data_IF_234833460122
#
_entry.id   IF_234833460122
#
_cell.length_a   1.000
_cell.length_b   1.000
_cell.length_c   1.000
_cell.angle_alpha   90.00
_cell.angle_beta   90.00
_cell.angle_gamma   90.00
#
_symmetry.space_group_name_H-M   'P 1'
#
loop_
_entity.id
_entity.type
_entity.pdbx_description
1 polymer ?
#
# COMPACT_ATOMS: atom_id res chain seq x y z
N UNK A 1 56.24 -3.97 15.07
CA UNK A 1 54.63 -2.05 14.50
C UNK A 1 55.08 -1.11 15.31
N UNK A 2 55.16 0.07 14.88
CA UNK A 2 55.69 0.93 16.23
C UNK A 2 54.64 1.49 16.57
N UNK A 3 54.92 1.14 17.71
CA UNK A 3 53.49 1.74 18.80
C UNK A 3 53.31 3.69 18.98
N UNK A 4 53.90 4.42 18.03
CA UNK A 4 54.03 5.78 17.55
C UNK A 4 52.98 5.94 17.10
N UNK A 5 52.61 5.07 15.73
CA UNK A 5 51.77 5.85 14.92
C UNK A 5 50.24 5.06 15.01
N UNK A 6 49.88 4.35 16.20
CA UNK A 6 49.37 3.88 16.36
C UNK A 6 47.75 5.20 17.02
N UNK A 7 48.71 5.86 17.82
CA UNK A 7 47.55 6.71 18.73
C UNK A 7 47.30 7.87 17.47
N UNK A 8 48.14 8.62 16.28
CA UNK A 8 47.30 9.85 15.62
C UNK A 8 46.48 8.82 14.87
N UNK A 9 46.77 7.38 14.12
CA UNK A 9 45.49 6.85 13.59
C UNK A 9 44.13 6.70 14.86
N UNK A 10 44.15 6.21 15.71
CA UNK A 10 43.19 5.95 16.95
C UNK A 10 42.31 7.67 17.05
N UNK A 11 43.45 8.71 17.55
CA UNK A 11 42.66 9.60 17.22
C UNK A 11 42.04 10.49 16.32
N UNK A 12 42.62 10.05 15.35
CA UNK A 12 41.86 10.25 13.77
C UNK A 12 40.35 9.38 13.49
N UNK A 13 40.65 8.47 13.80
CA UNK A 13 39.48 7.47 13.93
C UNK A 13 38.34 7.80 14.95
N UNK A 14 38.92 8.08 16.23
CA UNK A 14 37.78 8.35 16.83
C UNK A 14 36.81 9.68 16.53
N UNK A 15 37.38 10.37 15.99
CA UNK A 15 37.32 12.29 15.74
C UNK A 15 36.53 11.39 14.21
N UNK A 16 36.46 11.03 13.25
CA UNK A 16 35.49 10.11 12.23
C UNK A 16 34.55 9.50 12.99
N UNK A 17 34.72 8.99 13.51
CA UNK A 17 33.53 8.20 14.48
C UNK A 17 32.54 9.17 15.08
N UNK A 18 32.88 10.30 15.47
CA UNK A 18 32.09 10.84 16.30
C UNK A 18 31.81 11.82 15.32
N UNK A 19 31.72 12.29 14.38
CA UNK A 19 31.33 13.40 12.93
C UNK A 19 30.52 12.24 12.11
N UNK A 20 30.79 11.17 12.11
CA UNK A 20 30.01 10.18 11.43
C UNK A 20 28.70 10.19 11.98
N UNK A 21 28.89 9.92 13.79
CA UNK A 21 27.61 9.61 14.23
C UNK A 21 26.71 10.82 14.52
N UNK A 22 27.66 12.13 14.59
CA UNK A 22 26.90 13.48 14.44
C UNK A 22 25.70 13.63 13.35
N UNK A 23 26.41 13.03 12.18
CA UNK A 23 25.63 13.03 10.81
C UNK A 23 24.04 12.28 10.80
N UNK A 24 24.30 10.81 11.28
CA UNK A 24 23.70 10.22 11.36
C UNK A 24 22.38 10.26 12.28
N UNK A 25 22.57 11.16 13.32
CA UNK A 25 21.71 11.88 14.28
C UNK A 25 20.60 13.32 13.78
N UNK A 26 21.80 13.93 13.15
CA UNK A 26 20.89 15.06 12.24
C UNK A 26 20.12 14.40 11.09
N UNK A 27 20.87 13.24 10.31
CA UNK A 27 20.12 13.08 8.98
C UNK A 27 18.81 12.12 9.76
N UNK A 28 18.90 11.66 11.01
CA UNK A 28 17.41 11.00 11.81
C UNK A 28 16.61 11.93 11.92
N UNK A 29 17.29 13.03 12.86
CA UNK A 29 16.08 14.21 12.81
C UNK A 29 15.37 14.54 11.70
N UNK A 30 16.34 15.37 10.76
CA UNK A 30 15.61 16.00 9.68
C UNK A 30 14.63 14.78 8.95
N UNK A 31 14.70 13.27 8.92
CA UNK A 31 13.96 12.35 8.46
C UNK A 31 12.71 12.34 9.18
N UNK A 32 12.73 12.37 10.88
CA UNK A 32 11.80 12.33 11.55
C UNK A 32 10.87 13.31 11.16
N UNK A 33 11.26 14.51 11.49
CA UNK A 33 10.49 15.92 10.86
C UNK A 33 9.70 16.17 9.50
N UNK A 34 10.66 15.40 8.42
CA UNK A 34 9.99 15.41 7.35
C UNK A 34 8.57 14.67 7.22
N UNK A 35 8.48 13.30 7.62
CA UNK A 35 7.63 12.39 8.05
C UNK A 35 6.75 13.33 8.83
N UNK A 36 6.91 14.02 9.69
CA UNK A 36 6.04 14.46 10.64
C UNK A 36 5.11 15.91 9.58
N UNK A 37 5.63 16.51 8.67
CA UNK A 37 5.22 17.13 8.03
C UNK A 37 4.41 16.93 6.68
N UNK A 38 4.91 15.60 6.71
CA UNK A 38 4.21 14.74 4.80
C UNK A 38 2.71 14.57 5.80
N UNK A 39 1.67 14.90 5.03
CA UNK A 39 -0.16 14.75 5.62
C UNK A 39 -0.39 13.84 4.75
N UNK A 40 0.07 12.67 3.76
CA UNK A 40 -0.02 11.76 3.12
C UNK A 40 0.91 10.59 3.78
N UNK A 41 -0.15 9.34 3.81
CA UNK A 41 0.85 8.52 4.02
C UNK A 41 1.17 7.89 2.94
N UNK A 42 1.11 8.26 1.39
CA UNK A 42 1.54 7.64 0.38
C UNK A 42 2.50 8.50 0.53
N UNK A 43 2.88 9.68 0.62
CA UNK A 43 4.03 10.54 0.33
C UNK A 43 5.02 10.83 1.41
N UNK A 44 4.51 9.63 2.89
CA UNK A 44 5.52 9.48 4.13
C UNK A 44 6.03 7.80 3.66
N UNK A 45 5.29 7.21 2.71
CA UNK A 45 5.53 5.75 2.09
C UNK A 45 6.92 6.08 1.15
N UNK A 46 6.58 6.93 -0.14
CA UNK A 46 7.82 7.00 -0.68
C UNK A 46 9.15 7.73 -0.24
N UNK A 47 9.03 8.44 0.52
CA UNK A 47 10.15 8.80 1.51
C UNK A 47 10.65 8.05 2.40
N UNK A 48 10.10 7.21 3.09
CA UNK A 48 10.69 5.87 3.23
C UNK A 48 11.31 5.35 2.44
N UNK A 49 10.91 4.77 1.26
CA UNK A 49 11.73 3.89 0.08
C UNK A 49 12.92 4.57 -0.58
N UNK A 50 12.72 5.67 -0.51
CA UNK A 50 14.14 6.88 -1.27
C UNK A 50 14.78 6.41 0.42
N UNK A 51 14.22 6.77 1.08
CA UNK A 51 15.59 6.69 2.73
C UNK A 51 15.79 5.22 2.51
N UNK A 52 15.41 4.27 2.18
CA UNK A 52 15.52 2.71 3.00
C UNK A 52 16.89 2.18 2.96
N UNK A 53 18.04 2.80 2.00
CA UNK A 53 19.39 2.47 2.47
C UNK A 53 19.80 3.45 3.29
N UNK A 54 19.72 4.76 4.04
CA UNK A 54 20.09 4.98 5.04
C UNK A 54 19.46 4.78 6.19
N UNK A 55 18.09 4.11 5.98
CA UNK A 55 17.60 3.66 7.50
C UNK A 55 18.12 2.00 7.93
N UNK A 56 19.10 1.34 7.21
CA UNK A 56 19.90 0.46 7.39
C UNK A 56 20.46 0.67 8.29
N UNK A 57 20.98 1.84 8.64
CA UNK A 57 22.08 2.24 10.12
C UNK A 57 21.39 2.32 11.19
N UNK A 58 21.33 1.34 12.35
CA UNK A 58 20.70 1.19 13.72
C UNK A 58 20.50 2.09 14.49
N UNK A 59 20.72 3.52 14.51
CA UNK A 59 20.37 4.82 15.30
C UNK A 59 19.26 4.73 14.34
N UNK A 60 19.02 5.24 13.36
CA UNK A 60 17.66 5.32 12.31
C UNK A 60 16.50 4.80 12.51
N UNK A 61 16.81 3.84 12.79
CA UNK A 61 16.11 2.41 12.90
C UNK A 61 15.25 2.59 14.26
N UNK A 62 15.74 2.81 15.11
CA UNK A 62 14.67 2.81 16.27
C UNK A 62 13.51 4.24 16.39
N UNK A 63 14.11 5.20 16.09
CA UNK A 63 13.50 6.19 16.17
C UNK A 63 12.34 6.19 15.00
N UNK A 64 12.38 5.55 14.05
CA UNK A 64 11.27 5.65 12.80
C UNK A 64 10.60 4.57 13.30
N UNK A 65 10.48 3.55 13.58
CA UNK A 65 9.58 2.41 13.88
C UNK A 65 8.11 2.36 14.50
N UNK A 66 8.01 3.65 15.47
CA UNK A 66 7.18 4.43 15.92
C UNK A 66 6.02 4.57 14.68
N UNK A 67 6.38 5.80 14.13
CA UNK A 67 5.51 6.06 12.62
C UNK A 67 5.88 5.34 11.62
N UNK A 68 6.34 3.57 11.38
CA UNK A 68 5.95 3.42 10.55
C UNK A 68 4.65 2.18 11.47
N UNK A 69 4.74 2.06 12.30
CA UNK A 69 3.59 1.65 13.23
C UNK A 69 2.23 1.76 12.77
N UNK A 70 2.37 3.40 13.09
CA UNK A 70 1.47 4.59 13.05
C UNK A 70 0.49 4.44 11.58
N UNK A 71 1.75 4.27 10.25
CA UNK A 71 1.73 4.70 9.45
C UNK A 71 0.60 3.11 8.58
N UNK A 72 1.73 1.56 9.02
CA UNK A 72 0.50 0.72 8.81
C UNK A 72 -0.87 0.87 9.37
N UNK A 73 -1.01 1.02 10.62
CA UNK A 73 -2.27 1.02 11.45
C UNK A 73 -3.30 2.21 10.31
N UNK A 74 -2.82 3.63 9.94
CA UNK A 74 -3.22 4.58 8.85
C UNK A 74 -4.26 3.23 7.42
N UNK A 75 -2.80 2.53 6.97
CA UNK A 75 -3.27 1.52 6.38
C UNK A 75 -3.89 0.71 6.11
N UNK A 76 -3.88 0.29 7.08
CA UNK A 76 -5.00 -0.77 7.80
C UNK A 76 -6.42 -0.28 8.16
N UNK A 77 -6.65 1.07 8.49
CA UNK A 77 -7.89 1.70 8.43
C UNK A 77 -8.55 1.78 6.92
N UNK A 78 -7.84 2.28 5.74
CA UNK A 78 -8.29 2.48 4.43
C UNK A 78 -8.58 1.40 3.67
N UNK A 79 -7.80 -0.05 4.23
CA UNK A 79 -8.29 -1.31 3.72
C UNK A 79 -9.95 -1.70 4.54
N UNK A 80 -9.99 -1.41 5.67
CA UNK A 80 -10.95 -1.74 6.53
C UNK A 80 -12.33 -0.82 6.05
N UNK A 81 -12.12 0.45 5.54
CA UNK A 81 -12.92 1.18 4.64
C UNK A 81 -13.41 0.67 3.10
N UNK A 82 -12.04 0.54 2.72
CA UNK A 82 -12.45 -0.33 1.53
C UNK A 82 -13.29 -1.69 1.28
N UNK A 83 -13.36 -2.30 2.45
CA UNK A 83 -14.44 -3.10 3.01
C UNK A 83 -15.87 -2.75 3.09
N UNK A 84 -15.51 -1.71 3.64
CA UNK A 84 -16.43 -0.87 4.42
C UNK A 84 -17.88 -1.00 3.17
N UNK A 85 -16.95 0.25 2.27
CA UNK A 85 -17.38 0.38 0.94
C UNK A 85 -18.12 -0.82 0.27
N UNK A 86 -17.03 -1.49 -0.20
CA UNK A 86 -17.88 -2.73 -0.55
C UNK A 86 -19.15 -3.06 -0.01
N UNK A 87 -18.84 -3.56 1.34
CA UNK A 87 -20.30 -3.96 1.88
C UNK A 87 -21.09 -3.41 1.66
N UNK A 88 -21.30 -2.00 1.83
CA UNK A 88 -22.62 -0.90 1.76
C UNK A 88 -22.85 -0.79 -0.29
N UNK A 89 -22.02 -0.58 -0.67
CA UNK A 89 -22.15 -0.04 -2.42
C UNK A 89 -22.56 -1.37 -3.07
N UNK A 90 -21.71 -2.71 -3.08
CA UNK A 90 -21.98 -3.80 -3.77
C UNK A 90 -23.20 -3.86 -4.59
N UNK A 91 -24.41 -3.55 -3.95
CA UNK A 91 -25.69 -3.88 -4.35
C UNK A 91 -25.86 -2.74 -5.05
N UNK A 92 -25.51 -1.71 -4.99
CA UNK A 92 -25.95 -0.29 -5.93
C UNK A 92 -24.57 0.92 -5.75
N UNK A 93 -23.59 0.23 -6.83
CA UNK A 93 -22.08 0.78 -7.05
C UNK A 93 -22.84 2.33 -8.01
N UNK A 94 -21.59 3.08 -7.61
CA UNK A 94 -21.64 4.63 -8.35
C UNK A 94 -21.88 3.82 -9.84
N UNK A 95 -22.99 4.98 -10.78
CA UNK A 95 -23.34 4.43 -11.85
C UNK A 95 -22.70 6.26 -12.57
N UNK A 96 -21.84 5.46 -13.75
CA UNK A 96 -20.80 6.80 -14.53
C UNK A 96 -22.12 7.17 -15.54
N UNK A 97 -22.21 8.47 -16.10
CA UNK A 97 -23.62 8.83 -16.72
C UNK A 97 -23.10 8.22 -18.30
N UNK A 98 -21.90 7.90 -18.61
CA UNK A 98 -21.23 7.51 -19.88
C UNK A 98 -21.56 6.02 -19.89
N UNK A 99 -21.72 5.33 -19.08
CA UNK A 99 -21.50 3.52 -19.24
C UNK A 99 -22.87 2.87 -18.32
N UNK A 100 -23.04 1.70 -19.23
CA UNK A 100 -23.79 1.09 -19.27
C UNK A 100 -24.31 0.48 -17.62
N UNK A 101 -25.19 0.45 -16.98
CA UNK A 101 -24.91 0.13 -15.20
C UNK A 101 -24.15 -1.03 -14.96
N UNK A 102 -23.78 -1.80 -16.02
CA UNK A 102 -23.25 -3.64 -15.78
C UNK A 102 -21.56 -2.96 -16.17
N UNK A 103 -21.55 -2.16 -16.92
CA UNK A 103 -19.89 -1.94 -17.15
C UNK A 103 -18.95 -1.01 -15.93
N UNK A 104 -20.16 0.42 -15.21
CA UNK A 104 -19.98 1.10 -14.24
C UNK A 104 -19.88 -0.02 -13.42
N UNK A 105 -20.64 -0.95 -12.63
CA UNK A 105 -20.35 -1.85 -12.07
C UNK A 105 -19.14 -2.61 -11.98
N UNK A 106 -18.94 -2.91 -12.49
CA UNK A 106 -17.60 -3.75 -13.02
C UNK A 106 -16.22 -3.20 -13.02
N UNK A 107 -16.18 -1.74 -13.72
CA UNK A 107 -15.20 -0.74 -13.14
C UNK A 107 -14.94 -0.17 -12.08
N UNK A 108 -16.08 0.02 -11.16
CA UNK A 108 -15.95 0.36 -9.96
C UNK A 108 -15.04 -1.01 -8.90
N UNK A 109 -15.56 -1.94 -8.76
CA UNK A 109 -15.04 -3.41 -8.87
C UNK A 109 -13.67 -3.60 -9.18
N UNK A 110 -13.30 -3.01 -10.13
CA UNK A 110 -12.22 -3.41 -10.77
C UNK A 110 -10.97 -1.92 -10.08
N UNK A 111 -11.57 -0.86 -9.87
CA UNK A 111 -10.94 0.32 -9.03
C UNK A 111 -10.30 0.01 -7.58
N UNK A 112 -11.74 -0.51 -7.03
CA UNK A 112 -11.34 -1.06 -5.69
C UNK A 112 -10.09 -1.95 -5.45
N UNK A 113 -10.04 -2.99 -6.66
CA UNK A 113 -9.34 -3.92 -6.25
C UNK A 113 -7.69 -3.39 -6.88
N UNK A 114 -7.74 -2.84 -7.82
CA UNK A 114 -6.30 -2.47 -8.02
C UNK A 114 -5.87 -1.31 -6.92
N UNK A 115 -6.91 -0.63 -6.09
CA UNK A 115 -6.45 0.06 -4.50
C UNK A 115 -6.07 -1.05 -3.59
N UNK A 116 -7.07 -1.98 -3.37
CA UNK A 116 -6.23 -2.78 -2.62
C UNK A 116 -4.95 -3.68 -2.82
N UNK A 117 -4.85 -4.32 -4.04
CA UNK A 117 -3.17 -4.44 -4.57
C UNK A 117 -2.29 -3.56 -4.35
N UNK A 118 -2.59 -2.29 -4.55
CA UNK A 118 -1.50 -1.29 -4.43
C UNK A 118 -1.10 -0.88 -2.59
N UNK A 119 -2.34 -1.18 -2.26
CA UNK A 119 -2.31 -0.89 -0.52
C UNK A 119 -1.19 -2.35 -0.08
N UNK A 120 -1.41 -3.39 -0.58
CA UNK A 120 -0.63 -4.47 -0.77
C UNK A 120 0.35 -4.49 -0.88
N UNK A 121 1.14 -4.22 -2.10
CA UNK A 121 2.46 -3.94 -2.50
C UNK A 121 3.15 -3.05 -0.98
N UNK A 122 2.71 -1.46 -1.05
CA UNK A 122 2.96 -0.75 -0.15
C UNK A 122 3.53 -1.31 0.82
N UNK A 123 2.42 -2.05 1.70
CA UNK A 123 2.75 -2.51 3.19
C UNK A 123 3.42 -3.56 3.40
N UNK A 124 3.96 -4.62 1.85
CA UNK A 124 4.74 -5.46 1.95
C UNK A 124 6.61 -4.86 1.99
N UNK A 125 6.01 -4.07 1.11
CA UNK A 125 7.74 -2.87 1.53
C UNK A 125 7.69 -2.46 3.00
N UNK A 126 6.86 -2.00 3.44
CA UNK A 126 7.23 -1.43 4.74
C UNK A 126 7.47 -3.08 5.78
N UNK A 127 6.96 -4.00 5.61
CA UNK A 127 7.02 -5.15 5.88
C UNK A 127 8.60 -5.48 6.88
N UNK A 128 9.51 -5.20 6.51
CA UNK A 128 10.56 -5.78 7.26
C UNK A 128 11.09 -4.84 8.58
N UNK A 129 10.06 -3.60 8.29
CA UNK A 129 10.42 -2.65 9.62
C UNK A 129 9.08 -2.97 10.64
N UNK A 130 8.35 -3.77 10.37
CA UNK A 130 7.13 -3.87 11.72
C UNK A 130 7.66 -5.60 12.31
N UNK A 131 7.92 -4.97 13.75
CA UNK A 131 8.12 -6.01 14.77
C UNK A 131 7.48 -6.94 15.02
N UNK A 132 6.12 -6.81 15.23
CA UNK A 132 4.89 -7.71 15.42
C UNK A 132 4.94 -8.45 14.12
N UNK A 133 4.62 -10.04 14.29
CA UNK A 133 4.82 -11.06 13.19
C UNK A 133 3.67 -11.31 13.29
N UNK A 134 2.47 -11.45 14.23
CA UNK A 134 1.33 -12.20 14.33
C UNK A 134 0.13 -10.53 13.62
N UNK A 135 0.50 -9.62 13.44
CA UNK A 135 0.00 -8.51 13.12
C UNK A 135 0.24 -8.50 11.46
N UNK A 136 1.61 -8.45 10.75
CA UNK A 136 1.73 -9.25 9.07
C UNK A 136 1.03 -10.05 8.78
N UNK A 137 1.08 -11.60 9.87
CA UNK A 137 0.27 -12.82 9.26
C UNK A 137 -1.53 -12.16 9.21
N UNK A 138 -1.96 -11.83 10.54
CA UNK A 138 -3.53 -11.84 10.28
C UNK A 138 -3.74 -10.28 9.17
N UNK A 139 -2.69 -9.15 8.58
CA UNK A 139 -3.07 -8.05 7.49
C UNK A 139 -3.27 -9.05 6.23
N UNK A 140 -1.85 -10.29 6.35
CA UNK A 140 -1.97 -10.90 4.78
C UNK A 140 -3.16 -11.92 4.84
N UNK A 141 -3.58 -12.55 5.57
CA UNK A 141 -4.69 -13.19 5.39
C UNK A 141 -6.05 -12.46 4.99
N UNK A 142 -6.19 -11.60 5.83
CA UNK A 142 -7.42 -10.78 5.68
C UNK A 142 -7.39 -10.23 4.23
N UNK A 143 -6.08 -9.34 3.85
CA UNK A 143 -6.15 -8.99 2.57
C UNK A 143 -6.23 -10.39 1.28
N UNK A 144 -5.72 -11.27 1.21
CA UNK A 144 -6.11 -12.32 0.70
C UNK A 144 -7.76 -12.83 0.66
N UNK A 145 -8.35 -12.82 1.52
CA UNK A 145 -9.66 -13.00 1.38
C UNK A 145 -10.74 -11.75 0.91
N UNK A 146 -10.06 -10.95 1.06
CA UNK A 146 -10.27 -9.47 0.86
C UNK A 146 -10.26 -9.75 -1.06
N UNK A 147 -9.10 -9.76 -1.33
CA UNK A 147 -8.93 -10.24 -3.24
C UNK A 147 -9.84 -10.77 -3.66
N UNK A 148 -9.78 -12.62 -3.09
CA UNK A 148 -10.55 -13.34 -3.83
C UNK A 148 -12.52 -13.45 -3.74
N UNK A 149 -12.26 -12.04 -2.75
CA UNK A 149 -14.10 -11.56 -2.83
C UNK A 149 -14.73 -10.79 -3.40
N UNK A 150 -13.61 -10.38 -4.21
CA UNK A 150 -13.91 -8.83 -5.05
C UNK A 150 -13.27 -9.53 -6.60
N UNK A 151 -12.44 -10.44 -6.38
CA UNK A 151 -12.47 -11.26 -7.91
C UNK A 151 -13.42 -11.97 -8.10
N UNK A 152 -14.04 -12.91 -6.97
CA UNK A 152 -15.35 -13.78 -7.40
C UNK A 152 -16.58 -12.69 -7.66
N UNK A 153 -16.67 -11.40 -6.91
CA UNK A 153 -17.69 -10.88 -7.48
C UNK A 153 -16.90 -10.01 -8.98
N UNK A 154 -16.16 -9.61 -9.16
CA UNK A 154 -16.08 -9.32 -10.47
C UNK A 154 -16.35 -10.35 -11.88
N UNK A 155 -15.88 -11.39 -11.47
CA UNK A 155 -15.91 -12.74 -12.07
C UNK A 155 -17.69 -13.16 -12.68
N UNK A 156 -18.26 -13.09 -11.49
CA UNK A 156 -19.52 -13.13 -11.59
C UNK A 156 -20.60 -12.46 -11.96
N UNK A 157 -20.28 -11.02 -11.56
CA UNK A 157 -20.84 -9.86 -12.49
C UNK A 157 -20.62 -9.75 -13.79
N UNK A 158 -19.40 -9.86 -14.30
CA UNK A 158 -18.78 -10.18 -15.61
C UNK A 158 -20.30 -11.30 -16.40
N UNK A 159 -19.81 -12.54 -15.77
CA UNK A 159 -20.52 -13.82 -16.34
C UNK A 159 -21.79 -13.32 -16.61
N UNK A 160 -22.83 -12.67 -15.57
CA UNK A 160 -24.21 -12.18 -15.61
C UNK A 160 -24.06 -11.33 -16.87
N UNK A 161 -23.13 -9.87 -17.10
CA UNK A 161 -23.44 -9.58 -18.44
C UNK A 161 -23.24 -10.00 -19.22
N UNK A 162 -22.49 -11.32 -19.71
CA UNK A 162 -22.12 -11.94 -20.74
C UNK A 162 -23.71 -12.82 -21.28
N UNK A 163 -24.12 -13.51 -19.96
CA UNK A 163 -25.22 -13.76 -20.41
C UNK A 163 -26.54 -13.38 -21.00
N UNK A 164 -26.43 -11.98 -20.31
CA UNK A 164 -27.81 -10.77 -20.80
C UNK A 164 -27.63 -10.25 -22.08
N UNK A 165 -26.38 -10.13 -22.13
CA UNK A 165 -25.72 -10.18 -23.88
C UNK A 165 -26.16 -11.21 -24.98
N UNK A 166 -26.01 -12.23 -24.76
CA UNK A 166 -25.92 -13.37 -25.30
C UNK A 166 -27.93 -13.58 -25.51
N UNK A 167 -28.73 -13.31 -24.52
CA UNK A 167 -30.33 -13.17 -24.89
C UNK A 167 -30.58 -12.78 -25.43
N UNK A 168 -30.06 -10.78 -24.86
CA UNK A 168 -30.77 -9.53 -26.06
C UNK A 168 -30.12 -9.92 -27.77
N UNK A 169 -28.77 -10.30 -27.79
CA UNK A 169 -28.72 -10.72 -29.41
C UNK A 169 -29.39 -11.83 -30.11
N UNK A 170 -29.57 -12.68 -29.82
CA UNK A 170 -30.44 -13.81 -29.58
C UNK A 170 -31.87 -13.21 -30.02
N UNK A 171 -32.45 -12.46 -29.38
CA UNK A 171 -34.30 -11.75 -29.17
C UNK A 171 -33.63 -10.39 -30.36
N UNK A 172 -33.31 -9.77 -30.54
CA UNK A 172 -32.51 -9.22 -31.69
C UNK A 172 -32.55 -9.79 -32.91
N UNK A 173 -31.72 -10.83 -32.95
CA UNK A 173 -31.92 -11.33 -34.05
C UNK A 173 -33.23 -12.03 -34.24
N UNK A 174 -34.14 -12.11 -33.74
CA UNK A 174 -35.69 -12.76 -33.96
C UNK A 174 -36.15 -11.47 -34.55
N UNK A 175 -35.81 -10.55 -34.26
CA UNK A 175 -37.28 -9.59 -34.63
C UNK A 175 -36.90 -9.08 -36.04
N UNK A 176 -38.02 -8.89 -36.84
CA UNK A 176 -38.22 -8.91 -38.00
C UNK A 176 -38.00 -7.40 -38.67
N UNK A 177 -37.56 -7.59 -39.60
CA UNK A 177 -36.99 -6.10 -40.23
C UNK A 177 -37.87 -5.23 -40.35
N UNK A 178 -39.56 -5.57 -40.42
CA UNK A 178 -40.74 -4.70 -40.66
C UNK A 178 -41.18 -4.49 -39.26
N UNK A 179 -41.24 -3.01 -39.00
CA UNK A 179 -42.34 -2.48 -38.34
C UNK A 179 -43.43 -1.55 -39.50
#
# INVERSE_FOLDING_TARGET
MNVKEIQPFEANFYKLRSVSKSLEVQLSGILLKSLTECHSPHSQMRLLQIFHSTIKQTQVKRNINGIVSDLVDDFWKQILHLEAMFNDQHKSPYRHWNFSPEISRILWIHGLLNNVQKLMSNIKEICPHIQEEEKKQTMKVHFKELLEKFESYKLDAIQKWLSKLDGQYSEKLKQTLLV
#
